data_IF_286877692251
#
_entry.id   IF_286877692251
#
_cell.length_a   1.000
_cell.length_b   1.000
_cell.length_c   1.000
_cell.angle_alpha   90.00
_cell.angle_beta   90.00
_cell.angle_gamma   90.00
#
_symmetry.space_group_name_H-M   'P 1'
#
loop_
_entity.id
_entity.type
_entity.pdbx_description
1 polymer ?
#
# COMPACT_ATOMS: atom_id res chain seq x y z
N UNK A 1 -12.88 -13.48 -17.12
CA UNK A 1 -11.91 -13.44 -15.95
C UNK A 1 -11.46 -14.16 -14.97
N UNK A 2 -10.03 -14.10 -15.14
CA UNK A 2 -9.59 -15.19 -14.04
C UNK A 2 -8.75 -14.82 -13.16
N UNK A 3 -8.28 -15.29 -12.29
CA UNK A 3 -7.55 -14.61 -10.96
C UNK A 3 -6.75 -15.66 -10.15
N UNK A 4 -5.02 -15.04 -10.14
CA UNK A 4 -3.95 -15.85 -10.21
C UNK A 4 -3.20 -15.04 -9.15
N UNK A 5 -2.99 -15.91 -8.01
CA UNK A 5 -1.96 -15.15 -7.14
C UNK A 5 -0.53 -16.18 -7.12
N UNK A 6 -0.02 -15.10 -6.51
CA UNK A 6 1.58 -15.03 -6.25
C UNK A 6 1.27 -15.75 -4.45
N UNK A 7 2.50 -16.23 -3.84
CA UNK A 7 2.83 -16.36 -2.62
C UNK A 7 2.78 -14.93 -1.73
N UNK A 8 2.68 -14.04 -2.14
CA UNK A 8 2.75 -12.60 -1.10
C UNK A 8 1.91 -12.36 0.00
N UNK A 9 0.70 -12.40 -0.85
CA UNK A 9 -0.36 -12.63 0.46
C UNK A 9 -1.78 -13.29 -0.36
N UNK A 10 -1.63 -14.90 -0.17
CA UNK A 10 -2.77 -15.67 -0.32
C UNK A 10 -4.28 -14.63 0.33
N UNK A 11 -3.86 -14.24 1.33
CA UNK A 11 -5.49 -14.31 1.93
C UNK A 11 -5.82 -13.07 1.41
N UNK A 12 -5.41 -11.63 0.95
CA UNK A 12 -5.95 -10.99 0.21
C UNK A 12 -6.33 -11.22 -0.63
N UNK A 13 -5.97 -12.20 -1.66
CA UNK A 13 -6.06 -12.69 -3.27
C UNK A 13 -7.61 -13.56 -2.61
N UNK A 14 -7.86 -14.30 -1.81
CA UNK A 14 -8.65 -15.49 -1.43
C UNK A 14 -10.06 -14.26 -1.24
N UNK A 15 -9.69 -13.50 -0.28
CA UNK A 15 -11.05 -12.50 -0.04
C UNK A 15 -11.52 -11.74 -1.35
N UNK A 16 -10.48 -11.20 -1.85
CA UNK A 16 -10.93 -10.36 -3.27
C UNK A 16 -11.79 -11.61 -4.34
N UNK A 17 -11.05 -13.20 -4.20
CA UNK A 17 -11.91 -13.56 -5.40
C UNK A 17 -13.28 -14.03 -4.45
N UNK A 18 -13.10 -14.22 -3.03
CA UNK A 18 -14.70 -14.28 -2.50
C UNK A 18 -15.49 -13.14 -3.08
N UNK A 19 -15.45 -12.07 -2.98
CA UNK A 19 -16.05 -10.93 -3.49
C UNK A 19 -16.97 -10.99 -5.14
N UNK A 20 -15.66 -11.91 -5.49
CA UNK A 20 -15.73 -11.69 -7.21
C UNK A 20 -16.67 -12.83 -7.26
N UNK A 21 -16.91 -14.19 -6.66
CA UNK A 21 -17.40 -15.19 -6.81
C UNK A 21 -17.11 -16.58 -8.02
N UNK A 22 -15.53 -15.82 -7.91
CA UNK A 22 -14.39 -16.52 -8.76
C UNK A 22 -13.85 -17.77 -7.99
N UNK A 23 -13.11 -18.76 -8.31
CA UNK A 23 -11.97 -19.25 -7.47
C UNK A 23 -10.79 -18.99 -8.35
N UNK A 24 -9.83 -19.16 -7.27
CA UNK A 24 -8.35 -18.71 -7.71
C UNK A 24 -8.15 -19.82 -8.68
N UNK A 25 -6.86 -19.12 -9.80
CA UNK A 25 -6.90 -20.42 -10.69
C UNK A 25 -5.72 -21.21 -9.78
N UNK A 26 -5.95 -22.36 -9.93
CA UNK A 26 -4.65 -23.56 -9.85
C UNK A 26 -3.20 -23.30 -10.59
N UNK A 27 -2.36 -23.15 -9.59
CA UNK A 27 -1.13 -22.92 -9.99
C UNK A 27 0.12 -23.23 -9.08
N UNK A 28 0.75 -24.24 -9.51
CA UNK A 28 2.33 -24.55 -8.73
C UNK A 28 3.07 -23.12 -8.86
N UNK A 29 3.53 -22.58 -7.56
CA UNK A 29 4.30 -22.01 -7.44
C UNK A 29 5.31 -22.06 -6.37
N UNK A 30 6.47 -22.70 -6.71
CA UNK A 30 7.50 -23.02 -5.71
C UNK A 30 9.00 -22.81 -6.19
N UNK A 31 9.66 -23.28 -5.25
CA UNK A 31 11.15 -23.09 -5.58
C UNK A 31 11.71 -24.21 -5.30
N UNK A 32 13.43 -24.24 -6.04
CA UNK A 32 13.53 -25.18 -6.40
C UNK A 32 14.87 -25.41 -4.93
N UNK A 33 15.94 -26.81 -4.70
CA UNK A 33 16.31 -26.48 -3.64
C UNK A 33 17.60 -25.16 -3.70
N UNK A 34 18.05 -25.03 -4.85
CA UNK A 34 18.62 -23.35 -4.43
C UNK A 34 18.02 -22.15 -4.66
N UNK A 35 16.85 -22.44 -4.38
CA UNK A 35 15.60 -21.00 -4.26
C UNK A 35 15.04 -20.68 -5.90
N UNK A 36 15.89 -20.90 -7.24
CA UNK A 36 14.91 -20.43 -8.43
C UNK A 36 13.56 -20.67 -7.83
N UNK A 37 12.95 -20.01 -8.40
CA UNK A 37 11.34 -19.62 -8.83
C UNK A 37 10.73 -20.51 -9.78
N UNK A 38 9.84 -21.66 -9.65
CA UNK A 38 9.17 -22.21 -10.39
C UNK A 38 7.57 -21.60 -10.72
N UNK A 39 7.39 -21.34 -11.73
CA UNK A 39 5.66 -21.27 -12.08
C UNK A 39 5.10 -22.26 -13.06
N UNK A 40 3.77 -22.57 -12.48
CA UNK A 40 3.05 -23.67 -13.68
C UNK A 40 1.67 -23.62 -13.36
N UNK A 41 1.22 -23.12 -14.66
CA UNK A 41 -0.43 -22.87 -14.05
C UNK A 41 -0.92 -24.30 -14.90
N UNK A 42 -1.99 -24.70 -13.77
CA UNK A 42 -2.39 -26.09 -14.02
C UNK A 42 -3.28 -26.27 -14.46
N UNK A 43 -4.33 -24.71 -15.09
CA UNK A 43 -5.34 -24.90 -16.08
C UNK A 43 -5.55 -24.07 -17.40
N UNK A 44 -6.05 -24.22 -18.02
CA UNK A 44 -6.44 -23.24 -19.62
C UNK A 44 -6.63 -22.17 -19.01
N UNK A 45 -5.83 -21.12 -19.61
CA UNK A 45 -5.49 -19.50 -19.83
C UNK A 45 -5.80 -18.71 -21.10
N UNK A 46 -6.08 -19.95 -22.17
CA UNK A 46 -5.97 -19.33 -23.34
C UNK A 46 -6.73 -18.20 -23.69
N UNK A 47 -6.48 -16.86 -24.62
CA UNK A 47 -7.78 -15.85 -24.73
C UNK A 47 -8.51 -15.48 -23.89
N UNK A 48 -8.14 -15.86 -22.04
CA UNK A 48 -8.66 -15.26 -20.87
C UNK A 48 -7.70 -13.76 -20.86
N UNK A 49 -8.81 -12.60 -20.29
CA UNK A 49 -8.49 -11.95 -19.17
C UNK A 49 -8.16 -12.01 -17.86
N UNK A 50 -6.65 -11.92 -18.03
CA UNK A 50 -5.95 -12.85 -15.94
C UNK A 50 -5.82 -11.66 -15.54
N UNK A 51 -5.75 -11.62 -14.08
CA UNK A 51 -5.51 -10.72 -12.82
C UNK A 51 -4.69 -11.42 -12.25
N UNK A 52 -3.19 -10.83 -12.02
CA UNK A 52 -2.27 -11.92 -10.94
C UNK A 52 -2.04 -11.33 -9.85
N UNK A 53 -2.28 -11.35 -8.57
CA UNK A 53 -2.46 -10.60 -7.51
C UNK A 53 -1.03 -10.71 -6.95
N UNK A 54 0.01 -9.96 -6.67
CA UNK A 54 1.30 -10.00 -5.98
C UNK A 54 1.59 -8.69 -5.92
N UNK A 55 2.02 -8.75 -4.18
CA UNK A 55 2.63 -7.42 -3.91
C UNK A 55 4.04 -7.98 -3.87
N UNK A 56 5.04 -6.89 -4.07
CA UNK A 56 6.13 -6.72 -4.31
C UNK A 56 6.56 -6.58 -2.65
N UNK A 57 6.17 -7.31 -1.82
CA UNK A 57 6.45 -6.98 -0.70
C UNK A 57 8.01 -8.21 -0.14
N UNK A 58 8.49 -7.96 1.31
CA UNK A 58 9.00 -8.55 1.63
C UNK A 58 8.89 -10.19 1.51
N UNK A 59 9.84 -11.21 0.64
CA UNK A 59 11.06 -10.76 0.42
C UNK A 59 11.00 -10.00 -0.75
N UNK A 60 11.59 -9.01 -1.35
CA UNK A 60 10.71 -8.06 -2.16
C UNK A 60 11.25 -8.90 -4.02
N UNK A 61 12.39 -8.65 -3.76
CA UNK A 61 13.21 -10.01 -5.36
C UNK A 61 12.56 -10.50 -5.41
N UNK A 62 12.33 -11.63 -4.81
CA UNK A 62 11.64 -13.06 -4.27
C UNK A 62 9.77 -12.61 -5.05
N UNK A 63 9.32 -11.87 -4.53
CA UNK A 63 7.82 -11.98 -5.02
C UNK A 63 7.56 -10.77 -6.11
N UNK A 64 8.92 -10.03 -6.58
CA UNK A 64 9.23 -9.44 -7.68
C UNK A 64 9.01 -10.83 -9.07
N UNK A 65 10.22 -11.40 -8.48
CA UNK A 65 10.59 -12.40 -10.05
C UNK A 65 9.50 -13.54 -9.58
N UNK A 66 9.31 -13.89 -8.94
CA UNK A 66 7.84 -14.71 -9.03
C UNK A 66 6.85 -14.06 -10.11
N UNK A 67 6.18 -12.81 -9.53
CA UNK A 67 5.47 -12.35 -10.70
C UNK A 67 5.49 -11.85 -12.27
N UNK A 68 6.90 -11.99 -12.02
CA UNK A 68 7.76 -11.54 -13.58
C UNK A 68 7.15 -13.00 -14.47
N UNK A 69 7.35 -14.19 -13.68
CA UNK A 69 8.03 -15.60 -14.13
C UNK A 69 7.00 -15.96 -14.20
N UNK A 70 5.53 -15.20 -13.60
CA UNK A 70 4.16 -15.96 -13.51
C UNK A 70 3.08 -15.07 -14.77
N UNK A 71 3.73 -13.86 -15.21
CA UNK A 71 4.07 -12.98 -16.55
C UNK A 71 3.69 -13.28 -17.52
N UNK A 72 5.15 -14.19 -17.62
CA UNK A 72 5.48 -14.64 -18.72
C UNK A 72 5.22 -16.08 -19.06
N UNK A 73 4.69 -17.25 -17.92
CA UNK A 73 4.02 -17.94 -18.42
C UNK A 73 2.45 -17.75 -18.84
N UNK A 74 1.72 -16.99 -18.23
CA UNK A 74 0.68 -16.39 -18.97
C UNK A 74 0.83 -15.67 -20.39
N UNK A 75 1.49 -14.95 -20.58
CA UNK A 75 1.92 -14.65 -21.93
C UNK A 75 2.26 -15.94 -22.90
N UNK A 76 3.26 -17.05 -22.53
CA UNK A 76 3.24 -18.17 -23.26
C UNK A 76 2.40 -18.98 -23.65
N UNK A 77 1.25 -19.08 -22.39
CA UNK A 77 0.15 -19.82 -22.65
C UNK A 77 -1.24 -18.75 -22.90
N UNK A 78 -0.60 -17.95 -24.15
CA UNK A 78 -1.61 -17.67 -24.86
C UNK A 78 -2.86 -16.68 -23.77
N UNK A 79 -2.92 -16.12 -22.74
CA UNK A 79 -3.90 -15.49 -22.31
C UNK A 79 -3.66 -14.06 -23.07
N UNK A 80 -5.10 -13.61 -23.06
CA UNK A 80 -5.49 -12.28 -24.17
C UNK A 80 -5.11 -11.30 -23.35
N UNK A 81 -5.39 -10.66 -22.11
CA UNK A 81 -4.70 -9.88 -21.78
C UNK A 81 -4.21 -10.43 -19.50
N UNK A 82 -2.82 -9.58 -19.48
CA UNK A 82 -2.79 -9.89 -18.39
C UNK A 82 -2.49 -8.63 -17.67
N UNK A 83 -3.66 -8.28 -16.75
CA UNK A 83 -3.32 -7.16 -15.17
C UNK A 83 -2.04 -7.86 -14.39
N UNK A 84 -1.35 -6.91 -14.13
CA UNK A 84 -0.55 -6.55 -13.09
C UNK A 84 -1.28 -6.51 -11.72
N UNK A 85 -1.96 -7.07 -10.64
CA UNK A 85 -2.63 -6.48 -9.71
C UNK A 85 -1.78 -6.71 -8.40
N UNK A 86 -1.19 -5.13 -7.93
CA UNK A 86 0.19 -5.50 -7.46
C UNK A 86 0.25 -4.00 -5.93
N UNK A 87 -0.98 -4.62 -4.64
CA UNK A 87 -1.81 -4.04 -4.09
C UNK A 87 -0.60 -3.19 -3.38
N UNK A 88 0.65 -3.65 -2.86
CA UNK A 88 2.08 -2.92 -2.94
C UNK A 88 3.12 -3.14 -3.84
N UNK A 89 3.20 -1.56 -4.28
CA UNK A 89 4.25 -1.38 -5.30
C UNK A 89 6.10 -1.44 -4.85
N UNK A 90 6.34 -2.41 -4.39
CA UNK A 90 7.67 -2.28 -3.52
C UNK A 90 8.85 -1.40 -4.80
N UNK A 91 10.27 -1.11 -4.47
CA UNK A 91 10.60 0.26 -5.24
C UNK A 91 10.21 1.27 -5.45
N UNK A 92 8.61 1.63 -5.08
CA UNK A 92 8.45 2.80 -5.11
C UNK A 92 8.78 3.98 -4.19
N UNK A 93 9.73 3.79 -3.90
CA UNK A 93 10.64 5.30 -2.83
C UNK A 93 12.02 5.43 -3.68
N UNK A 94 12.26 4.49 -4.63
CA UNK A 94 13.15 4.69 -5.51
C UNK A 94 13.13 5.42 -7.01
N UNK A 95 11.91 6.66 -6.63
CA UNK A 95 11.21 7.33 -7.69
C UNK A 95 12.13 8.10 -8.83
N UNK A 96 13.09 8.75 -8.02
CA UNK A 96 13.99 9.56 -8.77
C UNK A 96 15.69 9.58 -8.44
N UNK A 97 16.16 10.52 -9.06
CA UNK A 97 17.71 10.28 -8.32
C UNK A 97 17.82 11.55 -7.09
N UNK A 98 18.33 10.79 -6.35
CA UNK A 98 18.67 11.38 -5.28
C UNK A 98 20.38 12.08 -5.14
N UNK A 99 21.36 11.23 -6.01
CA UNK A 99 22.32 11.81 -5.59
C UNK A 99 22.93 11.32 -7.37
N UNK A 100 24.39 11.55 -7.19
CA UNK A 100 25.11 10.90 -8.84
C UNK A 100 25.13 9.58 -8.36
N UNK A 101 24.68 8.80 -9.72
CA UNK A 101 24.79 7.44 -10.01
C UNK A 101 24.21 6.18 -9.35
N UNK A 102 22.85 7.15 -9.26
CA UNK A 102 21.65 5.89 -7.90
C UNK A 102 21.19 5.99 -8.98
N UNK A 103 20.30 4.60 -9.44
CA UNK A 103 19.06 4.17 -9.94
C UNK A 103 17.61 5.37 -9.65
N UNK A 104 16.90 4.74 -10.78
CA UNK A 104 15.78 4.77 -10.47
C UNK A 104 14.63 3.25 -10.61
N UNK A 105 14.72 2.91 -9.02
CA UNK A 105 14.51 1.70 -8.98
C UNK A 105 13.27 1.13 -9.43
N UNK A 106 12.35 1.96 -9.34
CA UNK A 106 10.59 2.15 -9.78
C UNK A 106 10.33 2.05 -11.06
N UNK A 107 11.20 3.10 -11.69
CA UNK A 107 10.96 2.87 -13.57
C UNK A 107 11.92 1.78 -14.39
N UNK A 108 12.97 1.08 -13.52
CA UNK A 108 13.69 -0.27 -13.78
C UNK A 108 12.67 -1.42 -13.58
N UNK A 109 11.78 -1.70 -12.14
CA UNK A 109 10.87 -2.51 -11.95
C UNK A 109 9.57 -2.54 -12.49
N UNK A 110 9.04 -0.98 -13.70
CA UNK A 110 7.87 -1.06 -14.16
C UNK A 110 8.14 -1.29 -15.44
N UNK A 111 9.82 -1.47 -16.14
CA UNK A 111 10.54 -2.08 -16.94
C UNK A 111 9.94 -3.21 -17.34
N UNK A 112 10.89 -3.42 -16.03
CA UNK A 112 10.72 -5.20 -15.93
C UNK A 112 9.68 -5.68 -16.24
N UNK A 113 8.11 -5.54 -15.32
CA UNK A 113 6.53 -6.06 -15.29
C UNK A 113 6.25 -5.59 -17.05
N UNK A 114 6.64 -4.58 -17.61
CA UNK A 114 5.80 -4.33 -18.79
C UNK A 114 6.73 -5.55 -19.79
N UNK A 115 7.82 -5.76 -19.55
CA UNK A 115 8.53 -6.79 -21.02
C UNK A 115 8.57 -7.71 -20.59
N UNK A 116 7.59 -8.11 -19.33
CA UNK A 116 7.29 -9.72 -19.17
C UNK A 116 6.25 -10.30 -20.04
N UNK A 117 5.51 -8.80 -19.78
CA UNK A 117 4.12 -8.96 -20.77
C UNK A 117 2.63 -8.69 -20.30
N UNK A 118 3.35 -7.62 -19.34
CA UNK A 118 2.12 -7.10 -18.56
C UNK A 118 1.25 -6.32 -19.63
N UNK A 119 0.03 -6.42 -19.44
CA UNK A 119 -0.94 -5.26 -20.32
C UNK A 119 -1.35 -3.98 -19.59
N UNK A 120 -1.06 -4.47 -18.35
CA UNK A 120 -2.26 -3.03 -17.61
C UNK A 120 -1.18 -3.51 -15.85
N UNK A 121 -1.45 -2.69 -15.40
CA UNK A 121 -1.13 -2.53 -13.77
C UNK A 121 -2.47 -1.94 -12.96
N UNK A 122 -2.93 -2.52 -11.86
CA UNK A 122 -3.70 -2.14 -10.80
C UNK A 122 -2.89 -1.86 -9.93
N UNK A 123 -2.81 -0.73 -9.10
CA UNK A 123 -2.09 -1.03 -7.35
C UNK A 123 -2.55 -0.13 -6.60
N UNK A 124 -2.57 0.37 -5.21
CA UNK A 124 -3.12 0.89 -4.38
C UNK A 124 -1.77 1.77 -3.69
N UNK A 125 -2.10 3.18 -3.30
CA UNK A 125 -1.32 4.57 -2.83
C UNK A 125 0.06 4.53 -3.65
N UNK A 126 0.50 4.46 -4.51
CA UNK A 126 2.04 4.57 -5.38
C UNK A 126 2.68 5.93 -4.13
N UNK A 127 3.63 5.62 -3.54
CA UNK A 127 4.41 6.28 -2.94
C UNK A 127 4.91 7.72 -4.01
N UNK A 128 4.52 7.69 -4.96
CA UNK A 128 4.74 9.09 -6.00
C UNK A 128 4.17 8.74 -7.27
N UNK A 129 3.02 10.37 -7.18
CA UNK A 129 2.02 9.46 -8.83
C UNK A 129 2.58 9.42 -9.72
N UNK A 130 3.74 10.51 -10.03
CA UNK A 130 4.51 10.34 -11.10
C UNK A 130 4.70 9.00 -11.37
N UNK A 131 4.88 7.60 -10.34
CA UNK A 131 5.33 6.59 -11.01
C UNK A 131 4.26 5.45 -12.54
N UNK A 132 2.80 6.32 -12.68
CA UNK A 132 2.14 6.37 -13.15
C UNK A 132 2.87 5.89 -14.86
N UNK A 133 4.08 7.64 -14.74
CA UNK A 133 4.14 7.97 -16.10
C UNK A 133 5.53 6.53 -16.25
N UNK A 134 5.90 6.23 -15.27
CA UNK A 134 6.93 5.60 -15.80
C UNK A 134 6.42 3.92 -16.43
N UNK A 135 5.12 3.64 -16.92
CA UNK A 135 4.66 2.52 -17.77
C UNK A 135 3.65 3.14 -18.99
N UNK A 136 4.47 2.39 -19.84
CA UNK A 136 3.73 2.59 -21.14
C UNK A 136 2.51 2.53 -21.45
N UNK A 137 2.09 0.98 -20.71
CA UNK A 137 0.94 0.63 -20.10
C UNK A 137 0.05 0.88 -19.74
N UNK A 138 -1.31 0.71 -19.16
CA UNK A 138 -2.75 1.78 -18.30
C UNK A 138 -2.03 1.12 -17.39
N UNK A 139 -1.87 2.57 -16.18
CA UNK A 139 -2.08 2.01 -14.95
C UNK A 139 -3.24 2.70 -13.97
N UNK A 140 -3.81 1.81 -13.49
CA UNK A 140 -5.15 2.39 -12.42
C UNK A 140 -4.16 2.09 -11.01
N UNK A 141 -4.26 3.38 -10.04
CA UNK A 141 -3.63 3.94 -9.33
C UNK A 141 -4.66 3.97 -8.45
N UNK A 142 -5.26 2.93 -7.12
CA UNK A 142 -6.38 3.14 -6.43
C UNK A 142 -6.15 3.78 -5.30
N UNK A 143 -6.56 4.50 -4.66
CA UNK A 143 -6.84 5.08 -3.11
C UNK A 143 -7.23 4.87 -2.12
N UNK A 144 -6.75 4.54 -0.61
CA UNK A 144 -7.18 3.70 0.82
C UNK A 144 -8.55 4.41 1.17
N UNK A 145 -8.30 5.91 0.70
CA UNK A 145 -8.70 7.42 1.02
C UNK A 145 -10.09 7.08 1.37
N UNK A 146 -11.41 6.45 0.99
CA UNK A 146 -12.50 5.92 0.88
C UNK A 146 -12.71 4.94 1.71
N UNK A 147 -11.62 4.00 1.99
CA UNK A 147 -11.57 2.84 2.95
C UNK A 147 -11.32 3.53 4.73
N UNK A 148 -10.20 4.11 4.60
CA UNK A 148 -10.17 4.96 5.84
C UNK A 148 -10.89 6.22 6.02
N UNK A 149 -11.63 6.98 5.02
CA UNK A 149 -12.68 7.56 5.61
C UNK A 149 -13.90 7.10 6.47
N UNK A 150 -14.40 6.20 5.47
CA UNK A 150 -15.65 5.05 6.42
C UNK A 150 -15.03 4.74 8.17
N UNK A 151 -13.87 4.11 7.85
CA UNK A 151 -13.38 3.25 8.80
C UNK A 151 -13.50 4.35 10.26
N UNK A 152 -12.75 5.37 9.64
CA UNK A 152 -12.73 6.63 10.75
C UNK A 152 -14.15 7.03 10.97
N UNK A 153 -15.10 7.52 9.98
CA UNK A 153 -16.46 7.45 10.68
C UNK A 153 -17.15 6.59 11.06
N UNK A 154 -17.11 5.25 11.14
CA UNK A 154 -17.43 4.25 11.61
C UNK A 154 -16.83 4.00 13.26
N UNK A 155 -15.71 4.69 13.35
CA UNK A 155 -14.94 4.30 14.58
C UNK A 155 -14.95 5.54 15.90
N UNK A 156 -15.04 6.76 14.97
CA UNK A 156 -14.30 8.31 15.45
C UNK A 156 -15.37 8.77 15.33
N UNK A 157 -16.62 9.01 14.91
CA UNK A 157 -17.48 10.22 14.53
C UNK A 157 -17.80 10.79 15.73
N UNK A 158 -17.77 10.69 17.54
CA UNK A 158 -18.24 11.51 18.28
C UNK A 158 -16.60 12.16 18.90
N UNK A 159 -15.56 12.24 18.02
CA UNK A 159 -14.26 12.99 18.80
C UNK A 159 -13.99 14.28 17.79
N UNK A 160 -13.30 14.98 18.53
CA UNK A 160 -12.89 16.48 17.93
C UNK A 160 -11.78 16.68 17.14
N UNK A 161 -11.83 15.71 15.97
CA UNK A 161 -10.81 15.29 14.35
C UNK A 161 -9.75 16.35 14.49
N UNK A 162 -8.35 15.87 14.08
CA UNK A 162 -7.68 16.41 13.34
C UNK A 162 -7.15 16.03 12.54
N UNK A 163 -6.63 16.13 11.42
CA UNK A 163 -6.01 14.92 10.29
C UNK A 163 -4.74 15.46 10.11
N UNK A 164 -3.57 14.69 10.24
CA UNK A 164 -2.41 15.22 10.37
C UNK A 164 -1.16 14.46 9.26
N UNK A 165 -0.35 15.95 8.40
CA UNK A 165 0.39 15.28 7.89
C UNK A 165 1.88 15.01 8.40
N UNK A 166 2.46 13.96 8.75
CA UNK A 166 3.68 13.85 9.58
C UNK A 166 4.97 14.12 8.73
N UNK A 167 4.79 14.51 7.33
CA UNK A 167 5.63 15.24 6.70
C UNK A 167 4.92 16.18 5.98
N UNK A 168 5.86 16.57 4.79
CA UNK A 168 5.44 18.17 3.97
C UNK A 168 4.71 17.31 2.69
N UNK A 169 5.50 15.80 2.56
CA UNK A 169 4.85 15.25 0.89
C UNK A 169 3.84 14.65 1.82
N UNK A 170 3.55 14.39 2.52
CA UNK A 170 1.76 14.02 2.91
C UNK A 170 0.72 14.65 2.76
N UNK A 171 0.85 15.85 2.56
CA UNK A 171 -0.22 17.22 2.21
C UNK A 171 -1.00 16.73 2.14
N UNK A 172 -0.80 16.38 0.67
CA UNK A 172 -2.14 16.37 -0.38
C UNK A 172 -3.18 15.34 0.47
N UNK A 173 -2.35 14.24 0.69
CA UNK A 173 -2.93 13.01 1.21
C UNK A 173 -4.18 13.31 2.38
N UNK A 174 -3.35 13.80 3.33
CA UNK A 174 -3.94 14.45 4.83
C UNK A 174 -4.65 15.15 4.38
N UNK A 175 -5.07 15.82 3.22
CA UNK A 175 -6.07 17.24 3.34
C UNK A 175 -7.33 16.51 2.38
N UNK A 176 -6.75 15.34 1.46
CA UNK A 176 -8.01 14.62 1.10
C UNK A 176 -9.11 13.90 1.82
N UNK A 177 -8.16 13.19 2.81
CA UNK A 177 -9.02 12.89 4.20
C UNK A 177 -9.55 13.41 4.73
N UNK A 178 -8.83 14.80 5.66
CA UNK A 178 -9.40 15.83 6.26
C UNK A 178 -11.32 16.38 5.53
N UNK A 179 -10.80 16.70 4.24
CA UNK A 179 -11.93 16.96 3.53
C UNK A 179 -13.15 15.66 3.50
N UNK A 180 -12.89 15.13 3.26
CA UNK A 180 -13.94 13.84 2.98
C UNK A 180 -14.60 13.34 4.57
N UNK A 181 -13.93 13.91 6.20
CA UNK A 181 -14.38 13.40 7.15
C UNK A 181 -14.79 14.56 7.77
N UNK A 182 -14.65 15.73 7.12
CA UNK A 182 -14.84 17.05 7.64
C UNK A 182 -13.85 17.19 9.29
N UNK A 183 -12.70 17.36 8.90
CA UNK A 183 -12.12 17.25 10.21
C UNK A 183 -10.52 18.48 9.60
N UNK A 184 -10.32 19.08 10.67
CA UNK A 184 -9.29 20.09 10.51
C UNK A 184 -7.93 19.62 10.55
N UNK A 185 -7.08 20.40 9.44
CA UNK A 185 -5.54 19.34 9.13
C UNK A 185 -4.53 20.74 9.53
N UNK A 186 -3.85 19.80 10.19
CA UNK A 186 -2.06 20.38 10.88
C UNK A 186 -1.38 19.48 10.10
N UNK A 187 -0.17 19.86 10.20
CA UNK A 187 0.94 19.27 8.75
C UNK A 187 2.56 19.51 9.86
N UNK A 188 3.21 18.40 10.19
CA UNK A 188 4.65 18.37 10.98
C UNK A 188 5.56 18.87 10.39
N UNK A 189 6.25 20.54 10.05
CA UNK A 189 7.29 20.73 9.47
C UNK A 189 8.57 19.93 10.15
N UNK A 190 9.40 19.17 9.53
CA UNK A 190 10.41 18.63 10.02
C UNK A 190 11.58 18.97 9.46
N UNK A 191 12.16 19.87 10.82
CA UNK A 191 13.24 20.17 10.36
C UNK A 191 14.71 19.97 11.10
N UNK A 192 15.96 19.37 10.13
CA UNK A 192 16.63 18.98 10.64
C UNK A 192 17.92 20.00 10.66
N UNK A 193 18.73 20.45 12.18
CA UNK A 193 19.76 22.04 11.93
C UNK A 193 20.83 21.00 11.62
N UNK A 194 21.18 20.06 11.73
CA UNK A 194 22.95 18.83 11.38
C UNK A 194 22.60 17.68 11.44
N UNK A 195 23.31 16.96 10.86
CA UNK A 195 23.76 16.04 10.82
C UNK A 195 23.36 14.89 12.39
N UNK A 196 22.70 13.86 13.22
CA UNK A 196 23.22 13.76 14.50
C UNK A 196 22.57 14.67 15.67
N UNK A 197 21.77 15.76 15.21
CA UNK A 197 21.04 16.88 16.22
C UNK A 197 19.83 16.12 16.00
N UNK A 198 19.06 16.04 17.49
CA UNK A 198 17.62 16.12 17.58
C UNK A 198 16.39 16.38 16.42
N UNK A 199 15.87 15.76 16.30
CA UNK A 199 14.71 16.69 14.99
C UNK A 199 13.64 17.12 15.93
N UNK A 200 13.85 18.64 15.29
CA UNK A 200 12.54 19.52 15.81
C UNK A 200 11.27 19.39 14.54
N UNK A 201 10.30 19.27 15.80
CA UNK A 201 9.44 18.60 14.92
C UNK A 201 8.39 19.89 15.71
N UNK A 202 8.12 20.78 14.37
CA UNK A 202 6.83 21.85 14.20
C UNK A 202 5.87 21.56 14.00
N UNK A 203 4.94 21.65 14.56
CA UNK A 203 3.24 21.35 14.30
C UNK A 203 2.46 23.04 13.74
N UNK A 204 1.91 22.70 12.35
CA UNK A 204 1.24 23.84 11.95
C UNK A 204 -0.02 23.36 12.09
N UNK A 205 -0.88 23.86 12.51
CA UNK A 205 -2.08 24.31 12.69
C UNK A 205 -3.04 23.62 14.36
N UNK A 206 -4.27 23.59 14.69
CA UNK A 206 -4.30 23.30 16.07
C UNK A 206 -5.18 21.68 15.95
N UNK A 207 -4.17 21.49 17.18
CA UNK A 207 -3.87 19.92 17.42
C UNK A 207 -4.26 20.00 19.33
N UNK A 208 -4.48 21.19 19.78
CA UNK A 208 -4.77 20.90 21.59
C UNK A 208 -6.18 20.57 21.95
N UNK A 209 -6.12 19.36 22.28
CA UNK A 209 -7.35 18.83 22.99
C UNK A 209 -8.30 18.09 21.61
N UNK A 210 -7.76 17.96 20.34
CA UNK A 210 -7.70 17.39 19.71
C UNK A 210 -7.53 15.83 19.55
N UNK A 211 -8.06 15.28 19.04
CA UNK A 211 -7.98 13.70 18.45
C UNK A 211 -7.60 13.55 17.17
N UNK A 212 -5.63 13.55 16.78
CA UNK A 212 -4.65 13.75 16.29
C UNK A 212 -4.69 12.23 15.08
N UNK A 213 -5.10 12.07 13.82
CA UNK A 213 -4.90 11.20 12.76
C UNK A 213 -4.06 11.37 11.94
N UNK A 214 -2.82 10.71 12.07
CA UNK A 214 -1.33 10.98 11.31
C UNK A 214 -2.07 10.12 10.14
N UNK A 215 -1.60 10.36 8.78
CA UNK A 215 -1.89 9.69 7.49
C UNK A 215 -0.83 9.71 6.54
N UNK A 216 -0.81 8.47 6.70
CA UNK A 216 0.79 8.47 6.00
C UNK A 216 0.41 7.22 4.48
N UNK A 217 1.17 7.22 3.68
CA UNK A 217 1.26 5.88 2.63
C UNK A 217 2.08 4.72 2.90
N UNK A 218 3.11 5.06 3.52
CA UNK A 218 4.04 4.02 3.79
C UNK A 218 4.93 3.67 5.30
N UNK A 219 4.24 3.07 6.39
CA UNK A 219 5.24 2.53 7.45
C UNK A 219 5.97 1.91 7.54
N UNK A 220 7.51 2.06 7.31
CA UNK A 220 8.76 1.22 6.94
C UNK A 220 8.98 0.89 8.58
N UNK A 221 9.91 1.67 9.46
CA UNK A 221 10.55 1.29 10.61
C UNK A 221 9.18 1.94 11.49
N UNK A 222 8.58 3.12 11.29
CA UNK A 222 7.49 3.30 12.19
C UNK A 222 8.38 4.58 12.97
N UNK A 223 9.87 4.95 12.86
CA UNK A 223 10.01 6.21 13.21
C UNK A 223 9.90 7.49 13.00
N UNK A 224 9.41 7.70 12.03
CA UNK A 224 8.76 9.26 11.91
C UNK A 224 7.14 9.38 12.35
N UNK A 225 6.35 7.98 12.54
CA UNK A 225 4.62 8.25 13.10
C UNK A 225 5.05 8.28 14.19
N UNK A 226 5.87 7.43 15.51
CA UNK A 226 6.06 7.42 16.63
C UNK A 226 6.52 8.45 17.00
N UNK A 227 7.84 9.04 16.24
CA UNK A 227 8.06 10.68 16.74
C UNK A 227 7.10 11.71 16.97
N UNK A 228 6.18 11.90 15.59
CA UNK A 228 5.31 12.70 15.38
C UNK A 228 4.34 12.47 16.22
N UNK A 229 3.48 10.78 16.77
CA UNK A 229 3.14 11.11 18.04
C UNK A 229 3.24 11.51 19.44
N UNK A 230 4.63 11.24 19.73
CA UNK A 230 5.30 12.49 20.80
C UNK A 230 5.05 13.53 20.75
N UNK A 231 5.18 14.18 19.76
CA UNK A 231 5.44 15.56 19.13
C UNK A 231 3.81 15.87 19.78
N UNK A 232 2.91 15.60 18.87
CA UNK A 232 1.56 16.11 19.21
C UNK A 232 1.20 15.61 20.63
N UNK A 233 1.08 14.79 21.00
CA UNK A 233 1.16 14.81 22.90
C UNK A 233 1.38 16.16 23.37
N UNK A 234 2.95 16.04 23.20
CA UNK A 234 3.39 17.13 24.06
C UNK A 234 3.03 18.28 23.50
N UNK A 235 2.15 19.13 22.63
CA UNK A 235 1.68 20.07 22.16
C UNK A 235 -0.08 19.93 22.56
N UNK A 236 -0.52 18.91 23.55
CA UNK A 236 -1.80 18.68 24.07
C UNK A 236 -2.75 18.06 23.42
N UNK A 237 -2.02 17.45 22.38
CA UNK A 237 -3.21 16.65 21.76
C UNK A 237 -3.61 15.70 23.10
N UNK A 238 -5.14 15.20 22.68
CA UNK A 238 -5.85 14.60 22.92
C UNK A 238 -5.64 13.32 23.10
N UNK A 239 -5.80 12.45 21.74
CA UNK A 239 -4.82 10.98 20.95
C UNK A 239 -4.15 11.32 20.12
N UNK A 240 -3.72 10.52 19.60
CA UNK A 240 -3.11 10.02 18.58
C UNK A 240 -2.96 8.79 18.19
N UNK A 241 -3.59 8.69 16.63
CA UNK A 241 -4.07 7.19 16.19
C UNK A 241 -3.37 7.94 15.06
N UNK A 242 -2.98 6.61 13.97
CA UNK A 242 -2.60 6.41 12.51
C UNK A 242 -2.98 5.75 11.65
N UNK A 243 -3.20 6.38 10.22
CA UNK A 243 -3.87 5.47 9.27
C UNK A 243 -3.10 5.40 8.04
N UNK A 244 -2.45 4.20 7.46
CA UNK A 244 -1.37 4.10 6.54
C UNK A 244 -1.51 2.68 5.84
N UNK A 245 -1.42 2.89 4.23
CA UNK A 245 -1.51 2.57 3.70
C UNK A 245 -0.83 0.84 3.58
N UNK A 246 0.39 0.76 3.52
CA UNK A 246 1.27 -0.41 3.59
C UNK A 246 1.86 -0.42 4.80
N UNK A 247 1.51 -1.32 5.91
CA UNK A 247 2.32 -1.62 7.02
C UNK A 247 3.34 -2.50 6.16
N UNK A 248 5.17 -1.84 5.89
CA UNK A 248 5.94 -2.76 5.61
C UNK A 248 6.69 -3.21 7.23
N UNK A 249 6.38 -2.26 8.19
CA UNK A 249 6.58 -2.46 9.17
C UNK A 249 7.60 -3.28 9.90
N UNK A 250 9.37 -2.69 9.28
CA UNK A 250 10.72 -3.70 8.98
C UNK A 250 11.15 -3.58 10.71
N UNK A 251 11.98 -4.58 10.89
CA UNK A 251 12.57 -4.51 12.04
C UNK A 251 11.95 -4.52 12.87
N UNK A 252 11.86 -3.42 14.08
CA UNK A 252 11.49 -3.15 15.34
C UNK A 252 9.71 -2.24 15.64
N UNK A 253 9.95 -1.98 14.39
CA UNK A 253 8.90 -1.40 14.40
C UNK A 253 7.74 -1.51 15.18
N UNK A 254 7.08 -2.98 14.58
CA UNK A 254 5.70 -3.43 15.79
C UNK A 254 5.65 -2.82 17.30
N UNK A 255 7.48 -2.95 17.86
CA UNK A 255 7.55 -3.19 19.07
C UNK A 255 7.51 -1.39 19.42
N UNK A 256 7.79 -0.58 18.68
CA UNK A 256 7.80 0.48 18.35
C UNK A 256 6.52 1.42 18.59
N UNK A 257 5.75 1.00 17.73
CA UNK A 257 4.45 1.50 17.54
C UNK A 257 3.52 1.10 19.09
N UNK A 258 4.03 -0.02 19.58
CA UNK A 258 3.61 -0.56 20.55
C UNK A 258 3.56 -0.40 22.46
N UNK A 259 5.11 0.65 22.08
CA UNK A 259 5.67 1.29 23.01
C UNK A 259 5.36 2.95 22.96
N UNK A 260 4.87 3.04 21.79
CA UNK A 260 4.70 4.67 21.45
C UNK A 260 3.09 5.41 22.36
N UNK A 261 3.10 6.77 22.38
CA UNK A 261 1.96 6.95 22.94
C UNK A 261 0.53 6.81 22.05
N UNK A 262 0.71 6.07 20.63
CA UNK A 262 0.00 6.12 19.71
C UNK A 262 -1.08 5.65 20.44
N UNK A 263 -2.03 5.48 20.58
CA UNK A 263 -3.81 5.15 20.50
C UNK A 263 -3.60 3.67 19.71
N UNK A 264 -3.83 4.15 18.68
CA UNK A 264 -4.12 3.11 17.39
C UNK A 264 -3.21 3.32 16.41
N UNK A 265 -2.59 2.38 15.44
CA UNK A 265 -2.42 2.19 14.07
C UNK A 265 -3.35 1.07 13.23
N UNK A 266 -4.15 1.92 12.01
CA UNK A 266 -4.57 0.82 11.35
C UNK A 266 -3.69 0.75 10.01
N UNK A 267 -3.54 -0.16 9.63
CA UNK A 267 -3.07 -0.40 8.63
C UNK A 267 -4.17 -1.34 7.08
N UNK A 268 -3.62 -0.86 5.78
CA UNK A 268 -4.22 -2.26 5.00
C UNK A 268 -3.68 -2.96 4.98
N UNK A 269 -4.26 -4.54 4.57
CA UNK A 269 -3.74 -5.54 4.15
C UNK A 269 -3.15 -5.55 3.06
N UNK A 270 -2.98 -4.62 2.42
CA UNK A 270 -2.30 -4.24 0.74
C UNK A 270 -0.60 -5.35 1.14
N UNK A 271 0.09 -5.58 2.25
CA UNK A 271 1.11 -6.40 2.72
C UNK A 271 0.47 -7.00 3.77
N UNK A 272 0.65 -8.46 3.49
CA UNK A 272 -0.06 -9.72 4.23
C UNK A 272 0.94 -9.39 5.70
N UNK A 273 -0.38 -9.14 6.69
CA UNK A 273 -0.07 -8.63 8.28
C UNK A 273 1.15 -9.63 9.38
N UNK A 274 2.56 -9.42 9.51
CA UNK A 274 2.86 -10.03 9.76
C UNK A 274 2.54 -10.82 11.78
N UNK A 275 3.00 -12.13 12.04
CA UNK A 275 2.40 -12.77 13.29
C UNK A 275 2.54 -11.53 14.53
N UNK A 276 3.73 -10.47 14.52
CA UNK A 276 3.96 -9.59 15.41
C UNK A 276 2.71 -8.24 14.96
N UNK A 277 2.48 -8.23 13.72
CA UNK A 277 1.48 -7.14 13.91
C UNK A 277 -0.20 -7.95 14.37
N UNK A 278 -0.20 -9.29 14.04
CA UNK A 278 -1.75 -9.60 14.66
C UNK A 278 -1.94 -9.71 16.08
N UNK A 279 -0.22 -10.17 16.77
CA UNK A 279 -0.67 -10.25 18.43
C UNK A 279 -0.51 -8.54 18.70
N UNK A 280 -0.85 -7.35 18.10
CA UNK A 280 -0.29 -6.29 18.48
C UNK A 280 -1.49 -5.60 19.21
N UNK A 281 -1.62 -5.16 20.21
CA UNK A 281 -2.59 -4.47 21.14
C UNK A 281 -3.17 -2.96 20.21
N UNK A 282 -2.06 -2.64 19.66
CA UNK A 282 -2.51 -1.06 18.85
C UNK A 282 -2.38 -1.07 17.64
N UNK A 283 -1.74 -2.28 17.10
CA UNK A 283 -1.83 -2.23 14.92
C UNK A 283 -3.22 -3.09 14.63
N UNK A 284 -4.05 -2.21 14.03
CA UNK A 284 -5.16 -3.24 13.19
C UNK A 284 -5.26 -3.20 11.51
N UNK A 285 -4.80 -4.58 11.25
CA UNK A 285 -5.29 -4.27 9.43
C UNK A 285 -6.49 -4.03 8.95
N UNK A 286 -7.07 -3.23 8.02
CA UNK A 286 -8.40 -3.08 7.25
C UNK A 286 -8.23 -3.56 6.12
N UNK A 287 -9.41 -4.26 5.76
CA UNK A 287 -9.58 -5.02 4.44
C UNK A 287 -9.44 -3.84 3.57
N UNK A 288 -8.49 -4.30 1.95
CA UNK A 288 -9.12 -3.68 1.09
C UNK A 288 -9.68 -4.31 -0.12
N UNK A 289 -9.84 -6.07 0.20
CA UNK A 289 -10.71 -6.42 -0.77
C UNK A 289 -11.49 -6.51 -1.26
N UNK A 290 -12.77 -5.58 -0.95
CA UNK A 290 -13.73 -4.71 -1.75
C UNK A 290 -13.50 -4.10 -2.63
N UNK A 291 -12.63 -3.01 -2.40
CA UNK A 291 -12.02 -2.08 -2.90
C UNK A 291 -11.23 -2.63 -4.35
N UNK A 292 -10.36 -3.60 -4.26
CA UNK A 292 -9.85 -4.29 -5.09
C UNK A 292 -10.54 -4.80 -6.04
N UNK A 293 -11.94 -5.75 -5.33
CA UNK A 293 -12.56 -6.91 -6.25
C UNK A 293 -13.60 -5.51 -7.23
N UNK A 294 -13.91 -4.48 -6.93
CA UNK A 294 -14.65 -4.08 -7.66
C UNK A 294 -13.90 -3.43 -8.60
N UNK A 295 -12.81 -2.87 -8.75
CA UNK A 295 -11.44 -2.00 -9.65
C UNK A 295 -11.73 -3.38 -10.15
N UNK A 296 -11.06 -4.38 -10.17
CA UNK A 296 -10.87 -5.78 -11.01
C UNK A 296 -11.75 -5.86 -11.82
N UNK A 297 -12.99 -5.62 -11.29
CA UNK A 297 -14.52 -6.17 -12.00
C UNK A 297 -14.78 -4.58 -13.37
N UNK A 298 -14.46 -3.75 -12.78
CA UNK A 298 -14.72 -2.71 -13.53
C UNK A 298 -13.92 -2.38 -14.58
N UNK A 299 -12.70 -3.44 -14.16
CA UNK A 299 -11.44 -3.54 -15.74
C UNK A 299 -11.96 -4.26 -16.43
N UNK A 300 -12.08 -5.40 -15.90
CA UNK A 300 -12.95 -6.64 -16.41
C UNK A 300 -14.13 -6.43 -17.88
N UNK A 301 -14.78 -5.25 -16.88
CA UNK A 301 -16.54 -5.07 -17.62
C UNK A 301 -16.33 -3.50 -18.71
N UNK A 302 -14.57 -3.27 -18.86
CA UNK A 302 -14.94 -2.08 -19.45
C UNK A 302 -15.42 -1.17 -18.89
N UNK A 303 -15.44 -0.48 -17.44
CA UNK A 303 -16.55 0.27 -16.86
C UNK A 303 -15.38 1.20 -16.06
N UNK A 304 -15.84 2.40 -15.85
CA UNK A 304 -15.25 3.51 -15.29
C UNK A 304 -14.49 2.90 -13.95
N UNK A 305 -13.62 3.19 -14.30
CA UNK A 305 -12.65 2.24 -12.26
C UNK A 305 -12.62 4.31 -11.26
N UNK A 306 -12.69 5.34 -12.05
CA UNK A 306 -12.28 6.20 -11.26
C UNK A 306 -13.76 6.73 -10.11
N UNK A 307 -15.17 6.26 -10.90
CA UNK A 307 -16.48 6.15 -9.46
C UNK A 307 -15.89 5.63 -8.82
N UNK A 308 -14.98 5.26 -8.13
CA UNK A 308 -14.49 4.53 -7.29
C UNK A 308 -13.62 5.25 -5.81
N UNK A 309 -13.60 6.71 -6.53
CA UNK A 309 -12.82 7.66 -5.89
C UNK A 309 -13.82 8.55 -4.78
N UNK A 310 -15.25 8.57 -5.66
CA UNK A 310 -16.27 9.60 -5.90
C UNK A 310 -16.94 8.94 -3.77
#
# INVERSE_FOLDING_TARGET
>A
MKILTGNSNKPLAEAISAKLALPLVKANIRRFSDNEIFVEILENVRGEDVFVIQSTSFPANDHLMELLITIDALRRSSARRITAVIPYYGYARQDRKTGSRTPISAKLVANLITNAGAHRVLTLDLHAGQIQGFFDIPLDNLYAGPVFSKDIKDTLSNRKLTVVSPDTGGVVRARAIAKRIDADLAIIDKRREAAGVSEVMNVIGDVKSRDCILIDDIVDSAGTLCNAAVALMDQGAKSVSAYVTHGVLSGGAVARVAASPMEKMVITDSIMPTEAVRVSPNIRPLSIATLMAEAMKRIADETSVSSLFD
#
